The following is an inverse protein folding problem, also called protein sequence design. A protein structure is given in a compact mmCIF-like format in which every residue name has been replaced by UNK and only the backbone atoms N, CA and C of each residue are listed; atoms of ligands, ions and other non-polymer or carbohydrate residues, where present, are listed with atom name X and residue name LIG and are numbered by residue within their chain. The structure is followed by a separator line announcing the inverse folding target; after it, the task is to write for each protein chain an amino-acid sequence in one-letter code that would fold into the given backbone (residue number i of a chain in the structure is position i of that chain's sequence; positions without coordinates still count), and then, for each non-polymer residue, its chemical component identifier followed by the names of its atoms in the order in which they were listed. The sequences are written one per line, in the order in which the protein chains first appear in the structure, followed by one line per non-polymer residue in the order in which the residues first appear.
data_IF_664650426181
#
_entry.id   IF_664650426181
#
_cell.length_a   1.000
_cell.length_b   1.000
_cell.length_c   1.000
_cell.angle_alpha   90.00
_cell.angle_beta   90.00
_cell.angle_gamma   90.00
#
_symmetry.space_group_name_H-M   'P 1'
#
loop_
_entity.id
_entity.type
_entity.pdbx_description
1 polymer ?
#
# COMPACT_ATOMS: atom_id res chain seq x y z
N UNK A 1 -25.09 -10.09 37.07
CA UNK A 1 -24.80 -9.96 35.88
C UNK A 1 -23.49 -9.07 35.67
N UNK A 2 -22.48 -10.02 35.39
CA UNK A 2 -20.91 -9.60 35.84
C UNK A 2 -20.70 -9.03 34.36
N UNK A 3 -20.40 -7.55 34.42
CA UNK A 3 -19.66 -6.75 33.01
C UNK A 3 -18.29 -7.42 32.94
N UNK A 4 -18.16 -8.07 31.59
CA UNK A 4 -17.02 -8.46 30.98
C UNK A 4 -16.63 -7.34 29.97
N UNK A 5 -16.02 -6.41 31.05
CA UNK A 5 -15.35 -5.12 30.42
C UNK A 5 -13.51 -5.72 29.82
N UNK A 6 -14.65 -6.10 28.09
CA UNK A 6 -13.61 -6.70 27.24
C UNK A 6 -12.33 -4.86 27.62
N UNK A 7 -11.27 -5.65 27.55
CA UNK A 7 -9.97 -4.41 27.89
C UNK A 7 -10.11 -3.69 26.27
N UNK A 8 -9.91 -2.78 26.34
CA UNK A 8 -10.06 -1.72 24.87
C UNK A 8 -8.69 -2.33 24.10
N UNK A 9 -7.80 -2.13 25.13
CA UNK A 9 -6.44 -2.71 24.06
C UNK A 9 -6.57 -4.52 23.78
N UNK A 10 -7.21 -5.23 24.48
CA UNK A 10 -6.95 -6.55 23.66
C UNK A 10 -7.81 -6.62 22.37
N UNK A 11 -9.45 -6.42 22.51
CA UNK A 11 -10.03 -6.18 21.38
C UNK A 11 -9.79 -5.06 19.93
N UNK A 12 -8.75 -3.85 20.17
CA UNK A 12 -7.85 -3.08 19.44
C UNK A 12 -6.84 -3.77 18.70
N UNK A 13 -5.99 -4.62 19.25
CA UNK A 13 -5.01 -5.92 18.71
C UNK A 13 -5.53 -6.86 17.64
N UNK A 14 -7.00 -7.33 18.61
CA UNK A 14 -7.82 -8.89 17.78
C UNK A 14 -8.36 -7.60 16.38
N UNK A 15 -8.97 -6.53 16.23
CA UNK A 15 -9.60 -6.32 14.76
C UNK A 15 -7.89 -6.14 13.86
N UNK A 16 -7.28 -5.22 14.32
CA UNK A 16 -5.93 -5.06 13.48
C UNK A 16 -5.50 -6.67 12.80
N UNK A 17 -5.23 -7.85 13.76
CA UNK A 17 -5.00 -8.74 13.41
C UNK A 17 -5.46 -9.74 12.70
N UNK A 18 -7.21 -9.61 13.51
CA UNK A 18 -8.12 -10.21 11.87
C UNK A 18 -7.93 -9.86 10.85
N UNK A 19 -7.69 -8.14 10.39
CA UNK A 19 -7.75 -7.81 9.12
C UNK A 19 -6.99 -7.81 8.49
N UNK A 20 -5.34 -8.22 8.93
CA UNK A 20 -4.06 -8.88 8.70
C UNK A 20 -4.65 -10.32 8.29
N UNK A 21 -4.83 -10.61 8.92
CA UNK A 21 -5.42 -12.66 8.95
C UNK A 21 -6.05 -12.70 7.46
N UNK A 22 -7.11 -11.68 7.20
CA UNK A 22 -8.11 -11.46 6.57
C UNK A 22 -7.49 -11.32 4.98
N UNK A 23 -6.29 -10.42 5.01
CA UNK A 23 -5.15 -10.38 4.35
C UNK A 23 -4.26 -11.40 3.26
N UNK A 24 -4.14 -12.04 4.71
CA UNK A 24 -3.35 -13.13 4.68
C UNK A 24 -3.84 -14.24 3.47
N UNK A 25 -5.35 -14.44 3.58
CA UNK A 25 -5.91 -15.40 2.63
C UNK A 25 -5.98 -15.26 1.18
N UNK A 26 -5.50 -13.76 0.59
CA UNK A 26 -5.03 -13.73 -0.49
C UNK A 26 -4.25 -13.32 -0.63
N UNK A 27 -3.09 -12.86 0.08
CA UNK A 27 -1.93 -11.85 -0.26
C UNK A 27 -0.79 -12.54 0.62
N UNK A 28 -0.01 -13.07 0.50
CA UNK A 28 1.18 -14.02 0.93
C UNK A 28 2.12 -13.10 0.76
N UNK A 29 3.39 -12.67 1.66
CA UNK A 29 4.72 -11.95 1.55
C UNK A 29 5.18 -12.84 0.23
N UNK A 30 5.41 -13.74 -0.16
CA UNK A 30 6.05 -14.37 -1.39
C UNK A 30 5.18 -13.88 -2.80
N UNK A 31 3.54 -13.84 -2.89
CA UNK A 31 3.17 -12.93 -3.98
C UNK A 31 3.51 -11.98 -4.03
N UNK A 32 4.45 -10.95 -3.96
CA UNK A 32 5.06 -9.65 -4.35
C UNK A 32 5.53 -9.57 -5.67
N UNK A 33 5.41 -10.06 -6.20
CA UNK A 33 6.39 -10.52 -7.52
C UNK A 33 5.42 -10.43 -8.76
N UNK A 34 3.95 -11.32 -8.56
CA UNK A 34 2.97 -11.50 -8.91
C UNK A 34 1.97 -10.04 -8.83
N UNK A 35 1.72 -9.77 -7.95
CA UNK A 35 1.35 -8.45 -7.85
C UNK A 35 1.80 -7.51 -8.30
N UNK A 36 2.76 -7.34 -8.28
CA UNK A 36 3.96 -6.05 -9.01
C UNK A 36 3.27 -5.94 -10.84
N UNK A 37 3.36 -7.80 -11.62
CA UNK A 37 2.86 -7.53 -12.72
C UNK A 37 1.79 -7.49 -12.78
N UNK A 38 0.49 -8.13 -12.54
CA UNK A 38 -0.82 -7.40 -12.38
C UNK A 38 -1.31 -5.42 -12.11
N UNK A 39 -0.35 -5.32 -11.80
CA UNK A 39 -0.47 -3.65 -11.32
C UNK A 39 0.51 -2.82 -12.17
N UNK A 40 1.38 -3.44 -13.00
CA UNK A 40 1.80 -3.15 -14.20
C UNK A 40 0.48 -2.99 -15.39
N UNK A 41 0.51 -4.37 -15.94
CA UNK A 41 -0.35 -4.53 -16.77
C UNK A 41 -1.79 -3.93 -16.58
N UNK A 42 -2.14 -3.65 -15.40
CA UNK A 42 -3.68 -2.89 -15.13
C UNK A 42 -3.05 -1.31 -15.31
N UNK A 43 -1.70 -0.31 -14.75
CA UNK A 43 -1.29 0.60 -15.12
C UNK A 43 -1.50 0.78 -16.75
N UNK A 44 -0.89 -0.17 -17.61
CA UNK A 44 -0.52 -0.06 -18.82
C UNK A 44 -2.08 -0.15 -19.77
N UNK A 45 -3.07 -0.68 -19.25
CA UNK A 45 -4.63 -0.94 -19.58
C UNK A 45 -4.66 0.63 -19.22
N UNK A 46 -4.94 1.30 -18.56
CA UNK A 46 -5.80 2.27 -17.77
C UNK A 46 -4.57 3.79 -18.66
N UNK A 47 -3.70 3.77 -19.26
CA UNK A 47 -2.28 4.51 -19.76
C UNK A 47 -2.47 4.60 -21.08
N UNK A 48 -2.68 2.96 -21.61
CA UNK A 48 -1.81 3.32 -23.07
C UNK A 48 -2.77 3.44 -24.31
N UNK A 49 -2.45 3.88 -24.84
CA UNK A 49 -3.04 3.92 -26.49
C UNK A 49 -3.58 2.69 -26.94
N UNK A 50 -4.71 3.05 -27.44
CA UNK A 50 -6.15 1.72 -27.74
C UNK A 50 -4.88 1.24 -29.20
N UNK A 51 -5.59 -0.13 -29.42
CA UNK A 51 -5.81 -0.94 -28.67
C UNK A 51 -5.22 -1.98 -27.55
N UNK A 52 -4.87 -1.60 -26.66
CA UNK A 52 -4.65 -2.14 -25.42
C UNK A 52 -5.75 -2.97 -24.90
N UNK A 53 -5.73 -4.34 -25.93
CA UNK A 53 -6.65 -5.09 -25.05
C UNK A 53 -5.71 -5.29 -23.65
N UNK A 54 -7.00 -5.35 -22.27
CA UNK A 54 -6.13 -5.98 -21.43
C UNK A 54 -6.11 -7.25 -21.94
N UNK A 55 -5.34 -7.90 -21.93
CA UNK A 55 -5.17 -9.37 -21.91
C UNK A 55 -5.63 -10.93 -21.36
N UNK A 56 -5.70 -10.04 -20.03
CA UNK A 56 -5.59 -10.74 -19.19
C UNK A 56 -7.60 -11.17 -18.36
N UNK A 57 -7.52 -12.08 -18.01
CA UNK A 57 -9.06 -12.03 -17.45
C UNK A 57 -9.86 -11.05 -17.03
N UNK A 58 -10.49 -10.35 -17.12
CA UNK A 58 -11.31 -9.17 -16.41
C UNK A 58 -11.15 -9.21 -14.91
N UNK A 59 -11.91 -10.64 -14.86
CA UNK A 59 -11.49 -11.37 -13.00
C UNK A 59 -10.18 -10.81 -12.49
N UNK A 60 -9.35 -10.49 -13.00
CA UNK A 60 -8.09 -10.59 -12.16
C UNK A 60 -7.59 -8.88 -12.16
N UNK A 61 -8.48 -7.63 -12.75
CA UNK A 61 -8.79 -6.59 -12.62
C UNK A 61 -9.52 -5.88 -11.52
N UNK A 62 -10.37 -7.29 -11.31
CA UNK A 62 -11.55 -7.18 -10.13
C UNK A 62 -11.17 -7.78 -9.02
N UNK A 63 -10.02 -9.11 -8.96
CA UNK A 63 -9.53 -9.80 -7.78
C UNK A 63 -8.22 -8.54 -7.49
N UNK A 64 -7.83 -8.02 -8.20
CA UNK A 64 -6.67 -6.71 -8.02
C UNK A 64 -7.22 -5.59 -7.02
N UNK A 65 -8.23 -5.16 -7.15
CA UNK A 65 -8.97 -4.20 -6.76
C UNK A 65 -9.66 -4.27 -5.76
N UNK A 66 -10.10 -5.66 -5.49
CA UNK A 66 -10.59 -6.09 -3.98
C UNK A 66 -9.29 -6.19 -2.76
N UNK A 67 -8.44 -6.92 -3.39
CA UNK A 67 -7.26 -6.53 -3.01
C UNK A 67 -6.24 -5.72 -2.42
N UNK A 68 -6.28 -4.58 -3.01
CA UNK A 68 -5.77 -3.64 -2.49
C UNK A 68 -6.95 -3.06 -1.42
N UNK A 69 -8.02 -2.44 -2.26
CA UNK A 69 -9.38 -1.70 -1.36
C UNK A 69 -8.90 -2.57 0.04
N UNK A 70 -9.09 -3.68 0.15
CA UNK A 70 -8.70 -4.52 1.71
C UNK A 70 -7.50 -4.00 2.14
N UNK A 71 -6.17 -3.99 1.66
CA UNK A 71 -4.98 -3.56 2.33
C UNK A 71 -5.23 -1.95 2.79
N UNK A 72 -5.91 -0.77 1.36
CA UNK A 72 -6.41 0.81 2.12
C UNK A 72 -7.50 0.29 3.45
N UNK A 73 -8.09 -0.17 3.69
CA UNK A 73 -9.05 -0.51 3.98
C UNK A 73 -7.86 -1.01 5.60
N UNK A 74 -7.19 -1.81 5.61
CA UNK A 74 -7.06 -2.29 6.46
C UNK A 74 -5.77 -1.03 7.44
N UNK A 75 -4.72 -0.70 6.22
CA UNK A 75 -3.62 0.35 6.28
C UNK A 75 -4.63 1.47 7.21
N UNK A 76 -5.35 1.89 6.62
CA UNK A 76 -6.82 2.87 7.52
C UNK A 76 -6.88 2.64 8.82
N UNK A 77 -7.51 1.23 9.03
CA UNK A 77 -7.53 0.72 10.28
C UNK A 77 -6.30 0.44 11.57
N UNK A 78 -5.15 0.37 10.70
CA UNK A 78 -3.86 0.59 11.51
C UNK A 78 -3.42 1.73 11.67
N UNK A 79 -3.57 2.96 10.75
CA UNK A 79 -3.42 4.74 11.47
C UNK A 79 -4.36 4.78 12.44
N UNK A 80 -6.00 4.75 12.34
CA UNK A 80 -6.74 4.80 13.49
C UNK A 80 -6.63 4.02 14.58
N UNK A 81 -5.99 2.95 14.61
CA UNK A 81 -5.52 2.64 15.82
C UNK A 81 -4.16 3.17 16.36
N UNK A 82 -3.02 3.04 15.56
CA UNK A 82 -1.82 3.71 15.97
C UNK A 82 -2.04 5.53 16.45
N UNK A 83 -2.91 5.98 16.10
CA UNK A 83 -2.98 7.62 16.46
C UNK A 83 -3.55 7.77 17.48
N UNK A 84 -4.46 6.62 18.16
CA UNK A 84 -5.38 6.58 19.05
C UNK A 84 -4.16 6.33 20.14
N UNK A 85 -3.34 6.08 20.26
CA UNK A 85 -2.62 5.53 21.49
C UNK A 85 -1.46 6.37 21.76
N UNK A 86 -1.29 7.43 20.38
CA UNK A 86 -0.32 8.52 20.61
C UNK A 86 -1.36 9.86 21.31
N UNK A 87 -2.69 9.40 21.78
CA UNK A 87 -3.41 10.65 22.12
C UNK A 87 -3.16 10.69 23.61
N UNK A 88 -2.24 10.02 23.98
CA UNK A 88 -2.32 10.10 25.65
C UNK A 88 -0.66 10.62 25.63
N UNK A 89 0.15 10.64 24.66
CA UNK A 89 1.43 11.39 25.04
C UNK A 89 2.12 11.66 23.73
N UNK A 90 2.24 12.69 23.65
CA UNK A 90 2.41 13.34 22.63
C UNK A 90 1.69 14.08 21.17
N UNK A 91 0.47 14.74 21.22
CA UNK A 91 0.16 15.36 20.28
C UNK A 91 1.76 17.07 19.93
N UNK A 92 2.64 16.60 20.46
CA UNK A 92 3.69 17.45 20.39
C UNK A 92 5.00 16.27 20.00
N UNK A 93 5.47 16.39 18.39
CA UNK A 93 6.68 16.01 18.26
C UNK A 93 6.72 13.82 17.06
N UNK A 94 5.67 14.79 16.50
CA UNK A 94 6.49 13.90 14.84
C UNK A 94 7.37 14.98 14.16
N UNK A 95 8.57 15.24 14.49
CA UNK A 95 9.15 16.60 13.98
C UNK A 95 8.94 16.15 12.16
N UNK A 96 8.41 16.96 11.45
CA UNK A 96 8.62 17.07 10.33
C UNK A 96 10.09 16.56 9.74
N UNK A 97 10.29 16.16 8.95
CA UNK A 97 11.71 15.48 8.20
C UNK A 97 12.12 16.93 7.83
N UNK A 98 13.73 16.75 8.08
CA UNK A 98 14.56 17.95 7.95
C UNK A 98 14.70 18.01 6.16
N UNK A 99 14.64 18.89 6.14
CA UNK A 99 14.95 19.37 4.54
C UNK A 99 16.37 18.52 3.88
N UNK A 100 17.33 18.45 5.09
CA UNK A 100 18.35 17.18 4.95
C UNK A 100 18.12 16.30 4.79
N UNK A 101 17.05 15.83 5.31
CA UNK A 101 16.27 14.09 5.21
C UNK A 101 15.93 13.82 3.70
N UNK A 102 14.38 15.07 3.85
CA UNK A 102 14.10 15.33 2.70
C UNK A 102 14.63 15.22 1.31
N UNK A 103 16.35 15.74 1.23
CA UNK A 103 17.24 16.11 -0.23
C UNK A 103 17.98 14.45 -0.13
N UNK A 104 18.04 13.95 0.84
CA UNK A 104 18.87 12.65 1.26
C UNK A 104 18.25 11.75 0.56
N UNK A 105 16.87 11.70 0.90
CA UNK A 105 15.33 10.50 0.57
C UNK A 105 15.48 11.06 -1.46
N UNK A 106 15.63 12.04 -1.46
CA UNK A 106 15.29 12.27 -2.91
C UNK A 106 16.41 12.06 -3.81
N UNK A 107 18.04 11.89 -3.12
CA UNK A 107 18.93 11.78 -3.68
C UNK A 107 19.22 10.20 -3.98
N UNK A 108 19.20 9.42 -2.63
CA UNK A 108 18.91 8.30 -2.15
C UNK A 108 18.34 7.45 -3.67
N UNK A 109 16.59 7.92 -3.85
CA UNK A 109 15.47 7.42 -4.76
C UNK A 109 16.22 7.80 -6.15
N UNK A 110 16.94 8.72 -6.45
CA UNK A 110 17.86 9.17 -7.74
C UNK A 110 18.80 8.37 -8.09
N UNK A 111 19.37 7.54 -7.23
CA UNK A 111 20.77 6.58 -7.12
C UNK A 111 20.13 5.22 -7.64
N UNK A 112 19.09 5.52 -7.17
CA UNK A 112 18.24 3.67 -7.25
C UNK A 112 17.60 3.53 -8.38
N UNK A 113 17.56 4.67 -8.73
CA UNK A 113 17.00 5.04 -10.23
C UNK A 113 17.13 4.38 -11.36
N UNK A 114 18.66 5.18 -11.02
CA UNK A 114 19.89 4.91 -11.77
C UNK A 114 20.64 3.58 -11.52
N UNK A 115 20.78 2.92 -10.89
CA UNK A 115 21.23 1.41 -10.43
C UNK A 115 20.65 0.77 -11.07
N UNK A 116 18.93 0.57 -10.81
CA UNK A 116 17.95 -0.40 -11.15
C UNK A 116 18.25 -0.47 -12.75
N UNK A 117 18.51 0.92 -13.51
CA UNK A 117 18.19 1.21 -14.98
C UNK A 117 20.00 0.07 -15.46
N UNK A 118 20.65 0.13 -14.29
CA UNK A 118 22.01 -0.62 -15.04
C UNK A 118 22.12 -1.65 -14.66
N UNK A 119 21.59 -2.25 -13.54
CA UNK A 119 22.12 -3.55 -12.86
C UNK A 119 20.72 -4.79 -12.94
N UNK A 120 19.68 -4.27 -13.22
CA UNK A 120 18.24 -5.36 -13.08
C UNK A 120 17.80 -5.50 -11.46
N UNK A 121 17.95 -4.50 -10.81
CA UNK A 121 17.90 -4.91 -9.41
C UNK A 121 16.52 -4.44 -8.93
N UNK A 122 15.65 -5.05 -7.79
CA UNK A 122 14.73 -5.08 -7.72
C UNK A 122 14.68 -3.71 -7.13
N UNK A 123 13.78 -2.99 -7.55
CA UNK A 123 12.88 -1.59 -6.51
C UNK A 123 12.47 -1.90 -5.09
N UNK A 124 13.18 -1.38 -4.25
CA UNK A 124 12.40 -1.17 -3.43
C UNK A 124 11.46 0.48 -3.15
N UNK A 125 10.75 0.54 -2.77
CA UNK A 125 9.77 1.89 -3.09
C UNK A 125 9.63 2.63 -1.40
N UNK A 126 9.82 1.71 -0.52
CA UNK A 126 9.91 1.95 0.33
C UNK A 126 11.35 2.70 1.13
N UNK A 127 11.38 3.86 1.83
CA UNK A 127 12.67 4.28 2.27
C UNK A 127 13.72 3.02 3.34
N UNK A 128 14.38 3.70 3.67
CA UNK A 128 15.02 3.03 5.14
C UNK A 128 14.36 2.60 6.33
N UNK A 129 13.88 3.95 6.45
CA UNK A 129 13.00 4.12 7.77
C UNK A 129 11.55 3.81 7.85
N UNK A 130 11.17 3.66 6.68
CA UNK A 130 9.47 3.17 6.24
C UNK A 130 9.63 1.32 6.00
N UNK A 131 10.99 0.87 5.67
CA UNK A 131 11.25 -0.22 5.21
C UNK A 131 11.25 -1.17 7.03
N UNK A 132 11.82 -0.44 8.16
CA UNK A 132 12.00 -0.63 9.57
C UNK A 132 10.52 -0.69 10.09
N UNK A 133 9.86 0.33 9.55
CA UNK A 133 8.54 0.84 10.04
C UNK A 133 7.50 1.01 9.14
N UNK A 134 6.88 0.10 8.49
CA UNK A 134 5.90 -0.10 7.57
C UNK A 134 4.65 1.16 7.62
N UNK A 135 4.42 1.58 8.93
CA UNK A 135 3.04 2.09 9.33
C UNK A 135 3.55 3.48 8.61
N UNK A 136 4.86 4.11 8.71
CA UNK A 136 5.07 5.63 8.18
C UNK A 136 4.98 5.68 6.81
N UNK A 137 5.45 4.53 6.08
CA UNK A 137 4.72 4.75 4.49
C UNK A 137 3.26 4.75 4.63
N UNK A 138 1.94 4.05 5.31
CA UNK A 138 0.97 3.87 5.50
C UNK A 138 0.58 5.47 5.92
N UNK A 139 1.01 5.98 6.50
CA UNK A 139 0.81 7.44 7.01
C UNK A 139 1.03 8.16 5.79
N UNK A 140 2.07 8.52 5.29
CA UNK A 140 2.66 9.32 4.02
C UNK A 140 1.18 8.59 2.83
N UNK A 141 1.22 7.31 2.40
CA UNK A 141 0.41 6.69 1.74
C UNK A 141 -1.37 7.47 1.65
N UNK A 142 -1.82 7.89 2.95
CA UNK A 142 -2.86 8.72 3.29
C UNK A 142 -2.51 10.23 3.37
N UNK A 143 -1.26 10.58 3.55
CA UNK A 143 -1.36 12.43 3.11
C UNK A 143 -1.08 12.43 1.87
N UNK A 144 -0.74 12.01 1.03
CA UNK A 144 -0.99 11.60 -0.36
C UNK A 144 -2.47 12.07 -0.88
N UNK A 145 -3.21 11.21 -0.84
CA UNK A 145 -4.72 10.76 -0.80
C UNK A 145 -5.60 10.67 -0.02
N UNK A 146 -7.00 10.49 0.13
CA UNK A 146 -7.66 10.32 1.46
C UNK A 146 -7.91 8.70 1.04
N UNK A 147 -8.76 8.10 2.14
CA UNK A 147 -8.85 6.86 1.69
C UNK A 147 -10.50 6.78 0.70
N UNK A 148 -11.17 8.00 0.55
CA UNK A 148 -12.35 8.12 -0.25
C UNK A 148 -11.74 8.17 -1.90
N UNK A 149 -11.02 9.61 -1.73
CA UNK A 149 -10.02 9.84 -3.08
C UNK A 149 -9.40 8.16 -3.80
N UNK A 150 -8.57 7.19 -2.58
CA UNK A 150 -8.06 6.10 -3.25
C UNK A 150 -9.37 5.10 -3.37
N UNK A 151 -10.34 4.82 -3.23
CA UNK A 151 -11.43 4.11 -3.62
C UNK A 151 -11.76 5.05 -4.58
N UNK A 152 -12.18 6.50 -5.35
CA UNK A 152 -12.54 6.87 -6.55
C UNK A 152 -11.70 6.86 -7.31
N UNK A 153 -10.32 6.63 -7.22
CA UNK A 153 -9.44 6.02 -7.75
C UNK A 153 -8.72 4.70 -8.48
N UNK A 154 -9.27 4.07 -7.68
CA UNK A 154 -9.24 2.43 -7.93
C UNK A 154 -10.50 2.05 -8.77
N UNK A 155 -11.53 3.07 -8.53
CA UNK A 155 -12.76 2.82 -9.44
C UNK A 155 -12.66 3.57 -10.93
N UNK A 156 -11.99 4.79 -11.28
CA UNK A 156 -11.41 5.18 -12.38
C UNK A 156 -10.66 4.17 -13.01
N UNK A 157 -10.02 3.26 -12.36
CA UNK A 157 -9.05 2.41 -12.76
C UNK A 157 -9.52 1.44 -13.43
N UNK A 158 -10.44 1.31 -12.76
CA UNK A 158 -11.35 -0.75 -13.08
C UNK A 158 -12.15 -0.07 -14.41
N UNK A 159 -12.63 1.17 -14.12
CA UNK A 159 -13.84 1.68 -15.28
C UNK A 159 -12.95 1.80 -16.67
N UNK A 160 -11.39 2.51 -16.58
CA UNK A 160 -11.27 2.69 -17.74
C UNK A 160 -10.25 1.50 -18.22
N UNK A 161 -9.84 0.86 -17.11
CA UNK A 161 -8.83 -0.67 -17.52
C UNK A 161 -9.88 -1.50 -18.13
N UNK A 162 -11.01 -1.35 -17.96
CA UNK A 162 -11.98 -2.15 -18.89
C UNK A 162 -12.91 -1.63 -19.89
N UNK A 163 -12.55 -0.57 -19.97
CA UNK A 163 -13.11 0.44 -21.37
C UNK A 163 -12.62 0.45 -22.55
N UNK A 164 -13.19 1.21 -23.69
CA UNK A 164 -12.31 1.57 -24.40
C UNK A 164 -12.08 3.09 -24.75
N UNK A 165 -11.90 3.25 -23.76
CA UNK A 165 -11.15 4.75 -23.24
C UNK A 165 -9.98 5.08 -22.95
N UNK A 166 -8.55 5.74 -22.86
CA UNK A 166 -7.54 5.55 -21.63
C UNK A 166 -8.07 6.52 -20.78
N UNK A 167 -7.18 6.47 -19.67
CA UNK A 167 -7.26 7.75 -18.57
C UNK A 167 -6.80 9.05 -19.02
N UNK A 168 -5.42 8.36 -19.33
CA UNK A 168 -4.69 9.90 -19.96
C UNK A 168 -5.45 10.35 -21.14
N UNK A 169 -6.41 9.65 -22.25
CA UNK A 169 -7.23 10.65 -23.41
C UNK A 169 -8.36 11.35 -22.39
N UNK A 170 -8.41 10.63 -21.11
CA UNK A 170 -10.10 11.24 -21.01
C UNK A 170 -9.85 12.43 -19.35
N UNK A 171 -8.60 12.25 -18.97
CA UNK A 171 -8.38 13.25 -18.19
C UNK A 171 -7.44 14.49 -18.97
N UNK A 172 -6.31 13.86 -19.76
CA UNK A 172 -5.22 14.98 -20.14
C UNK A 172 -4.21 15.00 -18.94
N UNK A 173 -4.24 14.22 -17.53
CA UNK A 173 -3.45 13.94 -16.66
C UNK A 173 -2.61 12.80 -16.57
N UNK A 174 -1.33 13.07 -15.77
CA UNK A 174 -0.22 11.41 -15.88
C UNK A 174 0.03 11.25 -14.33
N UNK A 175 -1.32 11.44 -13.65
CA UNK A 175 -1.19 11.22 -12.52
C UNK A 175 -1.08 9.54 -11.89
N UNK A 176 -1.41 9.05 -12.79
CA UNK A 176 -1.61 7.20 -12.58
C UNK A 176 -0.10 6.75 -12.35
N UNK A 177 0.99 7.16 -12.85
CA UNK A 177 2.00 6.69 -12.78
C UNK A 177 2.28 6.72 -11.19
N UNK A 178 2.72 8.51 -10.54
CA UNK A 178 2.67 8.62 -9.06
C UNK A 178 1.29 7.56 -8.53
N UNK A 179 0.10 7.34 -8.52
CA UNK A 179 -0.19 6.06 -8.24
C UNK A 179 0.23 5.19 -7.98
N UNK A 180 0.33 4.84 -9.19
CA UNK A 180 1.41 2.68 -9.01
C UNK A 180 1.87 3.04 -8.28
N UNK A 181 2.95 4.28 -8.20
CA UNK A 181 4.23 3.75 -7.41
C UNK A 181 3.82 3.97 -5.78
N UNK A 182 2.73 4.14 -5.46
CA UNK A 182 2.46 4.22 -3.83
C UNK A 182 1.67 3.18 -3.94
N UNK A 183 0.73 2.49 -5.08
CA UNK A 183 0.23 1.25 -4.81
C UNK A 183 1.04 0.14 -4.25
N UNK A 184 2.17 0.15 -5.50
CA UNK A 184 3.55 -0.87 -5.20
C UNK A 184 4.12 -0.58 -4.15
N UNK A 185 4.34 0.43 -2.98
CA UNK A 185 4.77 0.39 -2.21
C UNK A 185 3.76 0.15 -0.78
N UNK A 186 2.79 0.34 -0.84
CA UNK A 186 1.43 -0.15 -0.09
C UNK A 186 1.69 -1.72 -0.23
N UNK A 187 1.67 -2.55 -0.91
CA UNK A 187 2.19 -3.50 -1.20
C UNK A 187 3.24 -4.38 -0.57
N UNK A 188 4.55 -3.44 -0.64
CA UNK A 188 5.93 -3.77 0.14
C UNK A 188 5.39 -3.58 1.70
N UNK A 189 4.94 -2.81 1.78
CA UNK A 189 4.62 -2.23 3.00
C UNK A 189 3.76 -3.51 3.92
N UNK A 190 2.83 -3.74 3.58
CA UNK A 190 1.53 -5.39 3.47
C UNK A 190 2.74 -6.02 3.54
N UNK A 191 3.61 -6.39 2.76
CA UNK A 191 4.34 -7.84 2.88
C UNK A 191 5.12 -7.85 4.09
N UNK A 192 6.38 -6.44 4.49
CA UNK A 192 6.70 -6.38 5.78
C UNK A 192 5.86 -6.55 6.97
N UNK A 193 4.68 -6.16 7.05
CA UNK A 193 3.88 -6.23 8.60
C UNK A 193 3.52 -8.04 8.37
N UNK A 194 2.72 -8.17 7.39
CA UNK A 194 2.71 -9.67 7.66
C UNK A 194 4.17 -10.43 7.91
N UNK A 195 5.01 -10.20 7.18
CA UNK A 195 6.29 -11.27 7.66
C UNK A 195 6.33 -11.10 9.13
N UNK A 196 6.48 -9.82 9.46
CA UNK A 196 6.74 -9.32 10.99
C UNK A 196 5.69 -10.28 11.96
N UNK A 197 4.43 -10.40 11.56
CA UNK A 197 3.73 -10.99 12.25
C UNK A 197 3.44 -12.43 12.21
N UNK A 198 4.09 -12.96 10.68
CA UNK A 198 4.50 -14.57 10.82
C UNK A 198 5.59 -15.00 12.23
N UNK A 199 6.77 -14.28 12.21
CA UNK A 199 7.55 -14.54 12.71
C UNK A 199 7.62 -14.50 13.98
N UNK A 200 6.22 -13.41 14.39
CA UNK A 200 6.00 -13.59 15.75
C UNK A 200 5.27 -14.89 16.48
N UNK A 201 4.44 -14.83 15.61
CA UNK A 201 3.53 -16.20 15.42
C UNK A 201 4.77 -17.51 15.72
N UNK A 202 5.31 -17.82 15.35
CA UNK A 202 6.36 -19.51 15.17
C UNK A 202 7.51 -19.11 16.21
N UNK A 203 7.56 -18.12 16.83
CA UNK A 203 8.32 -18.21 18.65
C UNK A 203 7.45 -17.69 19.47
N UNK A 204 5.97 -18.06 19.42
CA UNK A 204 4.75 -18.44 20.75
C UNK A 204 4.60 -19.55 20.91
N UNK A 205 5.00 -20.90 20.20
CA UNK A 205 4.88 -21.94 20.13
C UNK A 205 6.33 -23.07 20.82
N UNK A 206 7.25 -22.28 20.91
CA UNK A 206 8.38 -22.61 21.72
C UNK A 206 8.61 -22.88 22.95
#
# INVERSE_FOLDING_TARGET
MENLGINPSQSYNAEVAQALQEILVFFQPGDMEYLRVDLWHWLKAVTGEKPFLFRGEPSTVISLWKQLTKMIDTGRLILDTTGRHDDKKQRNSCPAFSEEQIASDFQYMREIKLLTAKYNGTIRRLTLAESERPVFFIKRFFEAYSQDDWNQILEDWVEYGLSKMSICEATGECNEVYQYELLEALAEAFSLILKAEYEVGDKGDS
#
